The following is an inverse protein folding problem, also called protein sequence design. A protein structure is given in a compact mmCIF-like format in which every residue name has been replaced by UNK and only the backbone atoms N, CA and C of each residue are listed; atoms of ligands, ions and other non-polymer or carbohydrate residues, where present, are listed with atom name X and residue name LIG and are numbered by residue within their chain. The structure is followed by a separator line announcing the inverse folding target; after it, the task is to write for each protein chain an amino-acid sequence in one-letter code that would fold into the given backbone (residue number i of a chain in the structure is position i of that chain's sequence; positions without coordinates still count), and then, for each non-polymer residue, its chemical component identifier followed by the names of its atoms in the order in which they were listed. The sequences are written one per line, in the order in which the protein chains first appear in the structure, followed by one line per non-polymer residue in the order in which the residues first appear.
data_IF_859562670770
#
_entry.id   IF_859562670770
#
_cell.length_a   1.000
_cell.length_b   1.000
_cell.length_c   1.000
_cell.angle_alpha   90.00
_cell.angle_beta   90.00
_cell.angle_gamma   90.00
#
_symmetry.space_group_name_H-M   'P 1'
#
loop_
_entity.id
_entity.type
_entity.pdbx_description
1 polymer ?
#
# COMPACT_ATOMS: atom_id res chain seq x y z
N UNK A 1 21.58 -24.45 16.13
CA UNK A 1 21.95 -25.40 18.08
C UNK A 1 22.39 -24.59 18.36
N UNK A 2 22.34 -23.92 19.70
CA UNK A 2 23.08 -23.25 20.47
C UNK A 2 23.91 -24.12 21.47
N UNK A 3 25.26 -24.31 21.24
CA UNK A 3 26.15 -25.09 21.94
C UNK A 3 26.16 -24.75 23.42
N UNK A 4 26.01 -25.55 24.01
CA UNK A 4 25.70 -24.30 25.95
C UNK A 4 27.30 -24.81 26.54
N UNK A 5 27.29 -23.40 27.14
CA UNK A 5 28.41 -22.81 28.19
C UNK A 5 27.53 -23.65 29.42
N UNK A 6 28.77 -24.84 29.76
CA UNK A 6 29.05 -24.96 31.34
C UNK A 6 29.53 -24.72 31.98
N UNK A 7 29.37 -23.52 33.05
CA UNK A 7 30.36 -23.27 33.93
C UNK A 7 30.99 -24.06 35.20
N UNK A 8 32.57 -23.84 34.49
CA UNK A 8 33.53 -25.12 35.37
C UNK A 8 33.25 -25.20 36.76
N UNK A 9 32.70 -24.76 37.44
CA UNK A 9 32.46 -24.41 39.14
C UNK A 9 31.23 -24.74 39.58
N UNK A 10 30.19 -24.59 38.86
CA UNK A 10 29.02 -24.81 39.45
C UNK A 10 28.21 -26.09 38.66
N UNK A 11 28.48 -26.27 37.18
CA UNK A 11 27.71 -27.25 36.58
C UNK A 11 26.68 -26.71 36.00
N UNK A 12 26.20 -26.08 36.02
CA UNK A 12 25.20 -25.57 35.48
C UNK A 12 25.14 -25.56 33.94
N UNK A 13 24.06 -25.33 33.12
CA UNK A 13 24.16 -24.86 31.77
C UNK A 13 23.77 -23.93 31.93
N UNK A 14 24.93 -22.68 31.49
CA UNK A 14 24.26 -21.16 31.00
C UNK A 14 24.00 -21.68 29.64
N UNK A 15 22.64 -20.67 29.15
CA UNK A 15 22.34 -20.72 27.71
C UNK A 15 22.39 -19.01 28.09
N UNK A 16 23.57 -18.42 27.52
CA UNK A 16 23.63 -17.14 27.58
C UNK A 16 22.51 -16.90 26.32
N UNK A 17 21.26 -16.46 26.76
CA UNK A 17 20.34 -15.72 25.94
C UNK A 17 21.25 -14.72 25.44
N UNK A 18 21.17 -14.39 23.87
CA UNK A 18 21.43 -12.78 23.26
C UNK A 18 20.59 -12.49 22.48
N UNK A 19 20.07 -11.09 22.84
CA UNK A 19 19.13 -10.76 22.38
C UNK A 19 19.41 -10.10 20.17
N UNK A 20 18.71 -10.49 19.39
CA UNK A 20 19.04 -10.46 18.49
C UNK A 20 18.23 -9.39 17.75
N UNK A 21 16.84 -8.86 17.20
CA UNK A 21 16.32 -8.44 17.39
C UNK A 21 15.19 -8.00 17.87
N UNK A 22 13.86 -6.94 17.56
CA UNK A 22 12.57 -6.90 18.34
C UNK A 22 11.69 -8.20 17.52
N UNK A 23 10.89 -8.22 18.13
CA UNK A 23 9.74 -9.46 17.66
C UNK A 23 9.68 -9.07 16.18
N UNK A 24 9.81 -10.59 15.30
CA UNK A 24 9.52 -10.65 14.12
C UNK A 24 8.59 -11.64 13.90
N UNK A 25 7.41 -11.56 13.22
CA UNK A 25 7.37 -12.70 12.49
C UNK A 25 7.54 -12.93 11.19
N UNK A 26 7.92 -14.57 10.84
CA UNK A 26 7.79 -14.34 8.93
C UNK A 26 6.85 -15.44 8.58
N UNK A 27 5.79 -14.46 7.87
CA UNK A 27 4.45 -14.99 7.02
C UNK A 27 4.37 -15.98 5.84
N UNK A 28 5.43 -15.56 5.54
CA UNK A 28 5.67 -15.41 3.79
C UNK A 28 6.22 -15.29 2.76
N UNK A 29 6.27 -16.10 1.40
CA UNK A 29 7.29 -15.79 0.46
C UNK A 29 6.80 -15.15 -0.41
N UNK A 30 7.34 -13.97 -1.45
CA UNK A 30 6.27 -13.78 -2.79
C UNK A 30 7.57 -13.44 -3.90
N UNK A 31 6.88 -13.14 -5.06
CA UNK A 31 8.12 -12.46 -6.24
C UNK A 31 7.55 -11.31 -6.89
N UNK A 32 8.15 -10.81 -7.56
CA UNK A 32 7.99 -9.45 -8.08
C UNK A 32 8.99 -9.63 -9.40
N UNK A 33 8.41 -9.72 -10.95
CA UNK A 33 9.64 -10.08 -11.73
C UNK A 33 9.97 -11.35 -11.68
N UNK A 34 11.33 -11.24 -11.38
CA UNK A 34 12.46 -12.18 -11.46
C UNK A 34 12.88 -11.76 -9.65
N UNK A 35 12.60 -11.14 -8.61
CA UNK A 35 13.24 -10.84 -7.30
C UNK A 35 12.68 -11.78 -6.84
N UNK A 36 12.96 -12.26 -5.34
CA UNK A 36 11.97 -13.20 -4.27
C UNK A 36 11.84 -12.18 -2.95
N UNK A 37 11.09 -12.30 -2.72
CA UNK A 37 10.74 -11.27 -1.15
C UNK A 37 10.58 -12.23 -0.26
N UNK A 38 10.84 -11.90 0.84
CA UNK A 38 10.42 -12.52 2.27
C UNK A 38 9.15 -11.64 2.83
N UNK A 39 7.92 -12.22 2.83
CA UNK A 39 6.75 -11.05 3.86
C UNK A 39 6.95 -11.39 5.55
N UNK A 40 7.25 -10.17 5.71
CA UNK A 40 7.55 -10.23 7.19
C UNK A 40 6.85 -8.82 8.56
N UNK A 41 6.53 -9.02 9.22
CA UNK A 41 5.53 -8.37 10.45
C UNK A 41 6.26 -8.02 11.43
N UNK A 42 6.65 -6.56 11.70
CA UNK A 42 6.88 -6.88 13.33
C UNK A 42 6.17 -5.29 13.87
N UNK A 43 6.54 -4.93 15.48
CA UNK A 43 5.75 -3.59 16.14
C UNK A 43 6.77 -2.73 16.10
N UNK A 44 6.81 -1.16 15.99
CA UNK A 44 7.37 -0.69 16.74
C UNK A 44 7.38 -0.77 17.60
N UNK A 45 8.91 -0.17 18.13
CA UNK A 45 8.68 -0.49 19.84
C UNK A 45 8.10 0.80 20.28
N UNK A 46 8.10 2.11 19.84
CA UNK A 46 7.62 2.99 20.33
C UNK A 46 5.98 3.65 20.53
N UNK A 47 5.54 3.00 19.35
CA UNK A 47 3.79 2.72 19.02
C UNK A 47 3.28 1.95 19.40
N UNK A 48 3.77 0.79 18.95
CA UNK A 48 3.42 -0.72 18.82
C UNK A 48 2.61 -0.63 17.57
N UNK A 49 2.61 0.45 16.66
CA UNK A 49 2.36 0.41 14.98
C UNK A 49 2.93 -1.35 14.65
N UNK A 50 1.99 -1.90 13.99
CA UNK A 50 2.24 -3.21 13.06
C UNK A 50 2.64 -2.46 11.32
N UNK A 51 4.06 -3.69 11.29
CA UNK A 51 4.42 -2.78 9.95
C UNK A 51 4.52 -4.71 9.42
N UNK A 52 3.78 -4.66 7.59
CA UNK A 52 3.73 -5.95 6.87
C UNK A 52 4.92 -5.27 5.83
N UNK A 53 5.85 -6.08 5.64
CA UNK A 53 6.61 -5.69 3.99
C UNK A 53 6.79 -6.80 3.91
N UNK A 54 7.05 -6.68 2.44
CA UNK A 54 7.86 -7.77 1.88
C UNK A 54 9.60 -6.98 1.38
N UNK A 55 10.36 -7.80 2.10
CA UNK A 55 11.83 -7.18 2.11
C UNK A 55 12.50 -8.62 0.85
N UNK A 56 13.29 -7.59 -0.37
CA UNK A 56 14.14 -8.67 -1.24
C UNK A 56 14.96 -9.42 -0.26
N UNK A 57 14.95 -10.83 -0.95
CA UNK A 57 15.82 -11.67 -0.39
C UNK A 57 17.53 -11.62 -0.52
N UNK A 58 17.48 -10.83 -1.53
CA UNK A 58 18.95 -10.27 -2.08
C UNK A 58 19.74 -9.46 -1.09
N UNK A 59 18.83 -8.60 -0.12
CA UNK A 59 19.04 -7.90 0.56
C UNK A 59 19.32 -7.88 1.85
N UNK A 60 18.94 -9.67 2.47
CA UNK A 60 18.61 -10.06 3.75
C UNK A 60 20.04 -10.46 4.11
N UNK A 61 20.74 -9.84 4.62
CA UNK A 61 22.40 -9.93 5.23
C UNK A 61 22.76 -8.85 4.76
N UNK A 62 22.42 -7.86 4.13
CA UNK A 62 23.49 -6.78 3.66
C UNK A 62 23.16 -5.57 4.52
N UNK A 63 23.97 -5.01 3.99
CA UNK A 63 23.81 -2.95 4.81
C UNK A 63 22.37 -2.60 4.10
N UNK A 64 22.48 -2.94 2.83
CA UNK A 64 21.19 -2.45 3.32
C UNK A 64 19.66 -2.79 3.04
N UNK A 65 19.72 -4.06 3.13
CA UNK A 65 18.57 -4.41 4.10
C UNK A 65 18.69 -4.44 5.46
N UNK A 66 19.80 -4.35 5.98
CA UNK A 66 19.61 -3.74 7.31
C UNK A 66 19.26 -2.56 7.87
N UNK A 67 19.96 -1.87 6.63
CA UNK A 67 19.16 -0.30 6.86
C UNK A 67 17.94 0.03 6.86
N UNK A 68 17.18 -0.48 5.91
CA UNK A 68 15.91 -1.00 5.52
C UNK A 68 14.69 -1.11 6.41
N UNK A 69 15.28 -2.39 7.31
CA UNK A 69 14.65 -2.82 8.21
C UNK A 69 14.37 -1.62 9.69
N UNK A 70 15.70 -1.29 9.58
CA UNK A 70 15.56 -0.06 10.83
C UNK A 70 15.25 0.79 10.78
N UNK A 71 15.16 1.54 9.11
CA UNK A 71 14.26 2.76 9.18
C UNK A 71 13.25 2.62 8.93
N UNK A 72 12.35 1.52 9.18
CA UNK A 72 10.58 0.34 9.62
C UNK A 72 10.86 0.39 10.92
N UNK A 73 11.28 0.78 11.72
CA UNK A 73 11.51 0.40 13.45
C UNK A 73 12.04 -1.11 13.66
N UNK A 74 12.27 -1.98 13.16
CA UNK A 74 12.66 -3.43 13.75
C UNK A 74 14.11 -2.64 13.87
N UNK A 75 14.28 -2.89 15.82
CA UNK A 75 15.47 -3.14 16.29
C UNK A 75 16.08 -4.47 16.46
N UNK A 76 17.66 -4.55 15.63
CA UNK A 76 18.80 -5.41 15.72
C UNK A 76 19.71 -5.25 16.09
N UNK A 77 20.22 -6.14 16.39
CA UNK A 77 21.91 -6.06 17.23
C UNK A 77 22.86 -5.93 16.40
N UNK A 78 23.75 -4.59 16.80
CA UNK A 78 24.95 -4.50 15.98
C UNK A 78 26.27 -5.33 15.61
N UNK A 79 25.81 -6.69 16.66
CA UNK A 79 27.31 -7.83 16.16
C UNK A 79 27.19 -8.24 15.27
N UNK A 80 27.91 -8.26 13.98
CA UNK A 80 28.16 -8.59 12.61
C UNK A 80 27.89 -10.25 12.55
N UNK A 81 28.21 -10.93 13.64
CA UNK A 81 28.32 -12.52 13.91
C UNK A 81 26.81 -12.61 14.30
N UNK A 82 25.84 -12.16 15.18
CA UNK A 82 24.50 -12.59 15.26
C UNK A 82 23.76 -11.67 14.13
N UNK A 83 24.15 -10.85 13.48
CA UNK A 83 23.56 -10.05 12.08
C UNK A 83 23.42 -11.40 11.27
N UNK A 84 24.37 -11.86 10.65
CA UNK A 84 24.43 -13.41 9.79
C UNK A 84 23.49 -14.23 10.72
N UNK A 85 23.22 -14.89 12.00
CA UNK A 85 22.94 -15.88 12.22
C UNK A 85 20.84 -15.61 11.67
N UNK A 86 20.84 -13.97 11.86
CA UNK A 86 19.59 -13.81 12.10
C UNK A 86 19.05 -13.67 10.33
N UNK A 87 19.84 -13.12 9.39
CA UNK A 87 19.66 -13.47 8.30
C UNK A 87 19.26 -14.69 7.52
N UNK A 88 20.12 -15.95 8.28
CA UNK A 88 19.65 -17.19 7.35
C UNK A 88 18.59 -17.76 8.30
N UNK A 89 18.00 -17.29 9.55
CA UNK A 89 16.66 -17.14 10.58
C UNK A 89 16.19 -16.85 9.43
N UNK A 90 16.14 -15.58 8.61
CA UNK A 90 14.74 -14.34 8.22
C UNK A 90 14.57 -15.45 6.82
N UNK A 91 15.82 -16.01 6.13
CA UNK A 91 15.44 -16.39 4.89
C UNK A 91 15.05 -17.81 5.62
N UNK A 92 15.56 -18.94 5.85
CA UNK A 92 15.09 -20.44 6.36
C UNK A 92 14.32 -21.03 6.96
N UNK A 93 13.69 -20.23 7.87
CA UNK A 93 12.68 -20.08 9.14
C UNK A 93 11.38 -19.57 8.89
N UNK A 94 10.20 -20.09 9.68
CA UNK A 94 9.13 -19.36 9.40
C UNK A 94 8.39 -19.54 8.59
N UNK A 95 6.88 -19.72 8.16
CA UNK A 95 5.90 -19.81 7.35
C UNK A 95 6.26 -19.31 5.92
N UNK A 96 6.45 -20.63 5.15
CA UNK A 96 6.46 -20.70 3.28
C UNK A 96 5.09 -20.32 3.06
N UNK A 97 4.07 -19.81 3.24
CA UNK A 97 2.83 -19.75 2.36
C UNK A 97 3.03 -18.39 1.36
N UNK A 98 3.01 -19.02 0.23
CA UNK A 98 2.62 -17.96 -1.13
C UNK A 98 2.08 -16.40 -0.75
N UNK A 99 2.74 -15.53 -1.02
CA UNK A 99 1.58 -14.35 -0.85
C UNK A 99 1.52 -13.79 -2.43
N UNK A 100 1.13 -12.80 -2.70
CA UNK A 100 0.89 -12.09 -3.69
C UNK A 100 1.01 -10.57 -3.90
N UNK A 101 2.58 -10.27 -4.81
CA UNK A 101 2.96 -9.13 -4.19
C UNK A 101 2.45 -8.30 -5.79
N UNK A 102 1.69 -6.86 -5.41
CA UNK A 102 1.96 -6.01 -5.93
C UNK A 102 2.33 -4.75 -5.81
N UNK A 103 2.98 -3.84 -7.05
CA UNK A 103 3.64 -2.22 -7.00
C UNK A 103 2.71 -1.68 -7.60
N UNK A 104 1.62 -1.75 -7.94
CA UNK A 104 0.67 -1.14 -8.61
C UNK A 104 -0.45 -1.33 -7.51
N UNK A 105 -1.66 -0.19 -7.68
CA UNK A 105 -2.98 -0.21 -7.15
C UNK A 105 -4.00 -0.77 -8.24
N UNK A 106 -5.39 -1.21 -7.77
CA UNK A 106 -6.18 -1.28 -8.75
C UNK A 106 -6.45 -3.03 -8.91
N UNK A 107 -7.31 -3.63 -9.31
CA UNK A 107 -7.75 -5.35 -9.60
C UNK A 107 -5.98 -5.88 -9.05
N UNK A 108 -6.21 -6.80 -8.55
CA UNK A 108 -4.47 -7.95 -8.65
C UNK A 108 -5.10 -8.95 -8.08
N UNK A 109 -5.09 -10.35 -9.01
CA UNK A 109 -5.49 -11.27 -8.02
C UNK A 109 -7.03 -11.64 -7.72
N UNK A 110 -7.53 -11.32 -8.28
CA UNK A 110 -9.25 -11.35 -8.12
C UNK A 110 -9.73 -10.51 -7.05
N UNK A 111 -8.30 -9.77 -6.55
CA UNK A 111 -8.99 -8.33 -5.65
C UNK A 111 -8.84 -7.12 -5.46
N UNK A 112 -8.93 -5.82 -5.15
CA UNK A 112 -9.14 -4.04 -5.58
C UNK A 112 -7.79 -3.90 -4.45
N UNK A 113 -6.92 -3.44 -4.55
CA UNK A 113 -5.83 -2.98 -4.19
C UNK A 113 -6.22 -1.62 -3.78
N UNK A 114 -6.35 -0.96 -2.70
CA UNK A 114 -6.74 0.30 -2.31
C UNK A 114 -5.07 1.21 -2.75
N UNK A 115 -4.76 2.25 -2.71
CA UNK A 115 -3.57 3.68 -3.10
C UNK A 115 -2.92 3.16 -1.37
N UNK A 116 -3.87 3.07 0.02
CA UNK A 116 -3.43 3.08 1.44
C UNK A 116 -3.06 1.13 1.45
N UNK A 117 -2.83 0.59 0.31
CA UNK A 117 -2.71 -1.00 0.47
C UNK A 117 -3.86 -1.65 0.94
N UNK A 118 -4.71 -1.35 1.57
CA UNK A 118 -5.98 -2.38 1.95
C UNK A 118 -6.75 -3.03 0.79
N UNK A 119 -7.10 -3.85 0.89
CA UNK A 119 -7.96 -5.06 0.02
C UNK A 119 -8.91 -5.29 0.16
N UNK A 120 -9.79 -4.89 -1.39
CA UNK A 120 -11.24 -4.93 -1.11
C UNK A 120 -11.47 -6.57 -2.11
N UNK A 121 -12.53 -7.37 -1.68
CA UNK A 121 -12.62 -8.44 -1.77
C UNK A 121 -11.55 -9.77 -1.42
N UNK A 122 -11.90 -10.82 -2.04
CA UNK A 122 -11.29 -12.04 -2.01
C UNK A 122 -10.42 -12.36 -2.68
N UNK A 123 -9.40 -12.93 -2.44
CA UNK A 123 -8.03 -13.50 -3.50
C UNK A 123 -7.96 -14.87 -2.58
N UNK A 124 -6.91 -15.95 -3.92
CA UNK A 124 -7.18 -17.32 -3.62
C UNK A 124 -5.72 -17.02 -2.00
N UNK A 125 -4.80 -16.19 -2.19
CA UNK A 125 -3.67 -16.05 -1.67
C UNK A 125 -3.24 -14.71 -0.82
N UNK A 126 -3.10 -15.15 0.34
CA UNK A 126 -2.69 -13.00 0.84
C UNK A 126 -2.04 -12.11 -0.26
N UNK A 127 -2.46 -10.79 -0.17
CA UNK A 127 -1.82 -10.01 -1.20
C UNK A 127 -1.45 -8.97 -0.58
N UNK A 128 0.09 -8.46 -0.51
CA UNK A 128 0.73 -7.40 -0.13
C UNK A 128 1.13 -6.17 -0.98
N UNK A 129 0.79 -5.39 -1.08
CA UNK A 129 1.00 -4.17 -1.67
C UNK A 129 2.39 -3.10 -1.56
N UNK A 130 3.05 -3.60 -2.35
CA UNK A 130 4.65 -2.88 -2.00
C UNK A 130 5.22 -1.58 -2.67
N UNK A 131 4.31 -1.13 -3.69
CA UNK A 131 4.44 0.25 -3.96
C UNK A 131 4.06 1.21 -3.46
N UNK A 132 4.75 2.21 -3.88
CA UNK A 132 4.48 3.60 -3.14
C UNK A 132 3.73 4.78 -3.87
N UNK A 133 2.33 4.85 -3.44
CA UNK A 133 1.36 5.76 -4.77
C UNK A 133 1.63 7.54 -3.38
N UNK A 134 1.52 8.37 -4.35
CA UNK A 134 1.39 9.65 -3.77
C UNK A 134 0.06 9.47 -3.59
N UNK A 135 -0.87 8.73 -4.17
CA UNK A 135 -2.11 9.33 -3.41
C UNK A 135 -2.71 9.34 -2.55
N UNK A 136 -1.80 8.46 -1.69
CA UNK A 136 -2.64 7.58 -0.04
C UNK A 136 -3.33 8.90 0.94
N UNK A 137 -2.31 9.97 0.69
CA UNK A 137 -2.74 11.39 1.32
C UNK A 137 -4.00 11.64 1.20
N UNK A 138 -4.78 11.36 -0.42
CA UNK A 138 -6.20 11.63 -0.89
C UNK A 138 -7.15 10.71 -0.09
N UNK A 139 -6.81 9.75 -0.32
CA UNK A 139 -7.89 8.80 0.37
C UNK A 139 -8.18 8.60 1.26
N UNK A 140 -9.08 9.08 2.24
CA UNK A 140 -9.53 8.99 3.77
C UNK A 140 -10.88 8.65 3.83
N UNK A 141 -11.62 8.28 4.98
CA UNK A 141 -12.77 8.34 5.33
C UNK A 141 -13.14 9.19 5.91
N UNK A 142 -14.37 9.76 5.54
CA UNK A 142 -14.98 11.01 6.49
C UNK A 142 -16.69 10.76 6.78
N UNK A 143 -17.17 10.45 7.47
CA UNK A 143 -18.53 10.36 7.78
C UNK A 143 -19.13 9.07 7.81
N UNK A 144 -19.87 8.41 6.78
CA UNK A 144 -20.81 7.65 6.56
C UNK A 144 -21.14 7.67 4.88
N UNK A 145 -21.31 6.56 4.47
CA UNK A 145 -22.06 6.06 2.99
C UNK A 145 -23.51 7.03 3.32
N UNK A 146 -24.11 6.74 4.28
CA UNK A 146 -25.72 7.04 4.27
C UNK A 146 -25.89 8.67 4.34
N UNK A 147 -24.44 9.23 4.74
CA UNK A 147 -24.65 10.50 5.51
C UNK A 147 -24.41 11.27 3.68
N UNK A 148 -23.03 10.63 3.42
CA UNK A 148 -22.52 11.00 1.85
C UNK A 148 -24.07 10.95 0.61
N UNK A 149 -24.48 10.00 0.92
CA UNK A 149 -25.89 9.88 -0.13
C UNK A 149 -26.66 10.84 0.29
N UNK A 150 -27.43 10.85 1.62
CA UNK A 150 -28.49 11.98 1.89
C UNK A 150 -28.28 13.39 2.16
N UNK A 151 -26.81 13.91 1.80
CA UNK A 151 -26.03 15.11 1.57
C UNK A 151 -25.59 15.40 -0.02
N UNK A 152 -24.62 14.87 -0.36
CA UNK A 152 -23.80 15.02 -1.58
C UNK A 152 -24.87 14.54 -2.77
N UNK A 153 -24.96 13.43 -2.70
CA UNK A 153 -25.70 12.44 -3.83
C UNK A 153 -27.22 13.15 -4.02
N UNK A 154 -27.92 13.48 -3.25
CA UNK A 154 -29.28 14.11 -2.64
C UNK A 154 -29.53 15.38 -4.17
N UNK A 155 -28.19 16.20 -3.81
CA UNK A 155 -28.08 17.64 -3.95
C UNK A 155 -27.90 17.15 -5.25
N UNK A 156 -26.86 16.60 -6.06
CA UNK A 156 -26.52 15.94 -7.56
C UNK A 156 -27.73 15.61 -8.25
N UNK A 157 -28.75 14.93 -7.47
CA UNK A 157 -29.70 14.26 -7.96
C UNK A 157 -30.19 15.36 -9.28
N UNK A 158 -30.89 15.41 -10.27
CA UNK A 158 -31.12 15.67 -11.56
C UNK A 158 -30.51 17.09 -12.02
N UNK A 159 -29.56 17.18 -11.18
CA UNK A 159 -27.69 17.97 -12.46
C UNK A 159 -27.43 17.14 -13.27
N UNK A 160 -27.18 17.08 -14.98
CA UNK A 160 -26.85 15.74 -15.31
C UNK A 160 -25.27 15.82 -15.49
N UNK A 161 -24.40 17.06 -15.18
CA UNK A 161 -23.18 17.33 -14.98
C UNK A 161 -22.10 16.50 -13.72
N UNK A 162 -23.01 17.02 -12.39
CA UNK A 162 -22.61 16.14 -11.23
C UNK A 162 -23.42 14.22 -11.55
N UNK A 163 -24.51 14.26 -12.29
CA UNK A 163 -24.72 13.06 -12.14
C UNK A 163 -23.65 12.36 -12.78
N UNK A 164 -23.24 12.70 -14.24
CA UNK A 164 -22.20 12.52 -14.50
C UNK A 164 -21.04 11.97 -13.78
N UNK A 165 -20.35 12.99 -13.22
CA UNK A 165 -19.34 12.72 -12.25
C UNK A 165 -19.23 11.65 -10.86
N UNK A 166 -20.32 11.32 -10.58
CA UNK A 166 -20.79 10.65 -9.85
C UNK A 166 -20.15 9.05 -10.93
N UNK A 167 -20.93 9.12 -11.70
CA UNK A 167 -21.12 8.03 -12.93
C UNK A 167 -19.75 7.42 -13.37
N UNK A 168 -18.91 8.01 -13.58
CA UNK A 168 -17.50 8.32 -13.59
C UNK A 168 -16.74 7.88 -12.90
N UNK A 169 -16.78 8.38 -11.98
CA UNK A 169 -16.16 8.09 -10.35
C UNK A 169 -16.69 6.33 -10.14
N UNK A 170 -17.52 6.05 -10.03
CA UNK A 170 -17.87 4.74 -9.70
C UNK A 170 -17.69 3.47 -10.86
N UNK A 171 -17.67 3.99 -12.19
CA UNK A 171 -17.17 3.47 -13.74
C UNK A 171 -15.68 2.90 -13.00
N UNK A 172 -15.17 3.87 -12.61
CA UNK A 172 -13.82 3.27 -12.77
C UNK A 172 -13.21 2.62 -12.21
N UNK A 173 -13.61 1.50 -11.21
CA UNK A 173 -12.97 0.27 -10.66
C UNK A 173 -13.38 -0.75 -11.02
N UNK A 174 -14.91 -0.52 -12.14
CA UNK A 174 -15.74 -1.54 -13.03
C UNK A 174 -15.41 -2.18 -14.03
N UNK A 175 -14.76 -0.53 -15.00
CA UNK A 175 -14.89 -0.86 -16.28
C UNK A 175 -13.45 -1.96 -16.97
N UNK A 176 -12.66 -1.69 -16.51
CA UNK A 176 -11.61 -2.95 -16.53
C UNK A 176 -12.55 -4.62 -16.57
N UNK A 177 -13.58 -4.81 -15.45
CA UNK A 177 -13.91 -5.87 -15.34
C UNK A 177 -15.04 -6.16 -16.41
N UNK A 178 -15.76 -5.60 -16.57
CA UNK A 178 -16.32 -5.57 -18.22
C UNK A 178 -15.75 -5.79 -19.23
N UNK A 179 -14.22 -5.78 -19.47
CA UNK A 179 -13.92 -5.59 -20.65
C UNK A 179 -13.69 -4.36 -21.60
N UNK A 180 -14.42 -3.03 -21.24
CA UNK A 180 -14.56 -2.07 -21.99
C UNK A 180 -13.04 -1.04 -21.40
N UNK A 181 -12.67 -0.16 -22.91
CA UNK A 181 -11.82 0.70 -22.16
C UNK A 181 -11.79 1.66 -21.94
N UNK A 182 -10.68 1.83 -21.13
CA UNK A 182 -10.59 3.38 -19.98
C UNK A 182 -11.45 4.37 -21.03
N UNK A 183 -11.79 5.62 -20.29
CA UNK A 183 -12.19 6.55 -21.45
C UNK A 183 -11.85 8.25 -20.19
N UNK A 184 -11.64 8.86 -20.66
CA UNK A 184 -12.05 10.43 -20.08
C UNK A 184 -13.46 11.58 -20.25
N UNK A 185 -13.13 12.02 -18.95
CA UNK A 185 -14.45 13.44 -19.79
C UNK A 185 -13.85 14.44 -18.87
N UNK A 186 -13.92 15.47 -19.98
CA UNK A 186 -13.26 17.01 -20.22
C UNK A 186 -14.94 17.74 -19.79
N UNK A 187 -15.19 18.17 -18.70
CA UNK A 187 -16.12 18.95 -18.17
C UNK A 187 -15.31 20.92 -19.07
N UNK A 188 -15.97 21.29 -20.08
CA UNK A 188 -15.77 22.58 -20.73
C UNK A 188 -17.40 23.22 -20.74
N UNK A 189 -16.56 24.23 -19.99
CA UNK A 189 -17.95 25.81 -19.48
C UNK A 189 -17.14 26.78 -19.20
N UNK A 190 -17.54 28.09 -19.43
CA UNK A 190 -17.46 29.41 -18.61
C UNK A 190 -16.86 29.10 -16.81
N UNK A 191 -15.79 29.76 -16.76
CA UNK A 191 -15.58 30.23 -15.13
C UNK A 191 -16.82 30.23 -14.42
N UNK A 192 -16.53 29.52 -13.24
CA UNK A 192 -17.69 29.64 -12.33
C UNK A 192 -19.37 28.63 -12.73
N UNK A 193 -18.99 27.80 -13.96
CA UNK A 193 -20.02 26.93 -14.08
C UNK A 193 -20.05 25.39 -13.46
N UNK A 194 -19.50 25.32 -12.12
CA UNK A 194 -19.31 23.76 -11.67
C UNK A 194 -18.80 22.60 -11.84
N UNK A 195 -17.96 23.31 -12.99
CA UNK A 195 -16.79 21.56 -13.17
C UNK A 195 -15.75 21.52 -12.25
N UNK A 196 -15.11 22.13 -11.17
CA UNK A 196 -14.78 22.02 -10.16
C UNK A 196 -15.52 21.66 -8.75
N UNK A 197 -16.54 22.06 -9.18
CA UNK A 197 -18.09 21.34 -7.85
C UNK A 197 -18.35 20.07 -8.61
N UNK A 198 -18.47 19.18 -9.76
CA UNK A 198 -18.46 18.27 -10.08
C UNK A 198 -17.50 17.18 -10.18
N UNK A 199 -16.23 17.50 -10.15
CA UNK A 199 -15.07 16.94 -9.97
C UNK A 199 -14.87 16.76 -8.52
N UNK A 200 -15.06 17.74 -7.57
CA UNK A 200 -14.96 17.61 -6.33
C UNK A 200 -16.04 16.31 -5.56
N UNK A 201 -17.40 16.64 -6.05
CA UNK A 201 -18.27 15.33 -5.99
C UNK A 201 -17.84 14.31 -6.08
N UNK A 202 -17.00 14.08 -7.33
CA UNK A 202 -16.78 12.71 -7.88
C UNK A 202 -15.57 12.19 -7.29
N UNK A 203 -14.49 13.51 -6.64
CA UNK A 203 -13.64 12.72 -5.81
C UNK A 203 -13.58 12.41 -4.70
N UNK A 204 -14.86 12.86 -4.21
CA UNK A 204 -15.34 12.88 -2.93
C UNK A 204 -15.98 11.27 -2.54
N UNK A 205 -16.23 10.41 -3.22
CA UNK A 205 -16.82 9.30 -3.74
C UNK A 205 -15.29 7.68 -3.02
N UNK A 206 -14.01 8.79 -2.66
CA UNK A 206 -12.51 8.26 -2.39
C UNK A 206 -11.78 8.76 -1.36
N UNK A 207 -12.16 10.28 -0.94
CA UNK A 207 -11.59 10.56 -0.13
C UNK A 207 -11.73 11.87 -0.07
N UNK A 208 -10.57 12.82 0.07
CA UNK A 208 -10.73 14.28 0.52
C UNK A 208 -10.53 14.76 -0.92
N UNK A 209 -11.22 15.59 -1.71
CA UNK A 209 -11.36 16.15 -2.53
C UNK A 209 -9.86 16.96 -3.37
N UNK A 210 -9.69 18.30 -2.07
CA UNK A 210 -8.65 19.19 -2.15
C UNK A 210 -7.05 18.23 -2.06
N UNK A 211 -6.91 17.33 -1.41
CA UNK A 211 -5.90 16.18 -1.12
C UNK A 211 -5.54 15.18 -2.44
N UNK A 212 -6.80 15.38 -3.09
CA UNK A 212 -6.80 14.47 -4.75
C UNK A 212 -6.27 15.47 -5.80
N UNK A 213 -7.21 16.55 -5.46
CA UNK A 213 -7.07 17.52 -6.61
C UNK A 213 -5.65 17.34 -7.54
N UNK A 214 -5.19 16.86 -8.94
CA UNK A 214 -3.95 17.22 -9.87
C UNK A 214 -4.44 18.26 -10.69
N UNK A 215 -3.23 18.95 -10.85
CA UNK A 215 -3.47 19.36 -12.01
C UNK A 215 -2.81 19.05 -13.29
N UNK A 216 -3.29 19.35 -14.47
CA UNK A 216 -2.90 19.26 -16.33
C UNK A 216 -1.25 19.99 -16.47
N UNK A 217 -1.02 21.11 -15.38
CA UNK A 217 0.53 21.33 -15.65
C UNK A 217 1.53 20.99 -15.22
N UNK A 218 1.83 19.69 -15.55
CA UNK A 218 2.25 18.85 -15.07
C UNK A 218 3.85 18.30 -16.34
N UNK A 219 4.75 17.57 -16.23
CA UNK A 219 5.72 16.54 -16.86
C UNK A 219 4.83 15.39 -17.51
N UNK A 220 5.31 14.75 -18.74
CA UNK A 220 4.50 13.71 -18.78
C UNK A 220 4.60 12.41 -18.31
N UNK A 221 5.62 12.09 -17.35
CA UNK A 221 6.20 10.85 -16.43
C UNK A 221 5.16 11.64 -15.27
N UNK A 222 5.64 13.02 -14.52
CA UNK A 222 4.58 13.40 -13.51
C UNK A 222 2.84 12.80 -14.09
N UNK A 223 2.23 13.03 -14.77
CA UNK A 223 1.30 12.59 -14.78
C UNK A 223 0.90 10.92 -15.10
N UNK A 224 2.17 10.57 -16.08
CA UNK A 224 1.88 8.87 -15.97
C UNK A 224 2.51 8.20 -14.41
N UNK A 225 2.72 8.66 -13.60
CA UNK A 225 2.93 8.38 -12.25
C UNK A 225 1.95 8.40 -11.40
N UNK A 226 1.03 9.84 -11.46
CA UNK A 226 -0.48 9.67 -11.16
C UNK A 226 -1.26 8.96 -11.90
N UNK A 227 -1.31 8.40 -13.11
CA UNK A 227 -1.83 7.61 -13.90
C UNK A 227 -2.13 5.61 -13.18
N UNK A 228 -0.39 5.80 -12.87
CA UNK A 228 0.02 4.33 -12.05
C UNK A 228 -1.04 4.32 -10.96
N UNK A 229 -0.47 5.43 -9.88
CA UNK A 229 -1.10 5.39 -9.13
C UNK A 229 -2.73 5.34 -8.38
N UNK A 230 -3.54 5.58 -9.77
CA UNK A 230 -4.72 6.01 -9.67
C UNK A 230 -5.19 4.68 -10.80
N UNK A 231 -4.14 3.22 -10.83
CA UNK A 231 -4.86 2.13 -11.45
C UNK A 231 -6.32 1.81 -11.12
N UNK A 232 -7.03 1.44 -12.30
CA UNK A 232 -7.86 1.37 -12.07
C UNK A 232 -9.54 2.27 -10.68
N UNK A 233 -8.89 3.57 -10.99
CA UNK A 233 -9.56 4.59 -9.50
C UNK A 233 -9.64 5.87 -10.63
N UNK A 234 -10.32 6.56 -10.04
CA UNK A 234 -10.75 7.66 -10.84
C UNK A 234 -9.26 9.14 -10.86
N UNK A 235 -8.76 9.05 -11.68
CA UNK A 235 -7.72 10.46 -11.87
C UNK A 235 -8.58 11.99 -12.47
N UNK A 236 -8.58 12.57 -11.18
CA UNK A 236 -9.34 14.07 -11.22
C UNK A 236 -8.17 14.84 -11.57
N UNK A 237 -8.28 15.65 -12.66
CA UNK A 237 -7.26 16.53 -13.17
C UNK A 237 -7.68 17.58 -13.83
N UNK A 238 -7.47 19.02 -13.00
CA UNK A 238 -8.05 20.28 -12.93
C UNK A 238 -6.91 21.10 -14.03
N UNK A 239 -7.57 22.07 -14.27
CA UNK A 239 -7.18 23.07 -14.93
C UNK A 239 -6.74 22.68 -16.43
N UNK A 240 -7.17 22.25 -17.58
CA UNK A 240 -6.86 22.54 -18.68
C UNK A 240 -7.03 23.52 -19.90
N UNK A 241 -5.92 24.47 -19.04
CA UNK A 241 -5.77 25.65 -20.26
C UNK A 241 -6.38 26.82 -19.87
#
# INVERSE_FOLDING_TARGET
WVTPKVDKQSGEIIRPETWLCSPLELLGTGTIGKEHYRVMRWKKPANHESITMAIPCGGIGDRDGWRLLKDHGLNVTTNGKYRAILADWMQLSGNHEEWQLSTTTGWHFGAYIMPDGSVIGESEKPILFTGKTAAVSGYSVAGTTEGWRDTVARLAGGNPSMMLGVAVSLSAPLIGLVGADGFGVHLFEQSSAGKTTTQNIASSLWGEPDAQRLTWYGTALGIANEAEAHNDGLLPLDEIG
#
